data_IF_093731965564
#
_entry.id   IF_093731965564
#
_cell.length_a   1.000
_cell.length_b   1.000
_cell.length_c   1.000
_cell.angle_alpha   90.00
_cell.angle_beta   90.00
_cell.angle_gamma   90.00
#
_symmetry.space_group_name_H-M   'P 1'
#
loop_
_entity.id
_entity.type
_entity.pdbx_description
1 polymer ?
#
# COMPACT_ATOMS: atom_id res chain seq x y z
N UNK A 1 24.69 -17.89 21.71
CA UNK A 1 23.09 -17.46 21.24
C UNK A 1 22.55 -18.73 20.98
N UNK A 2 22.12 -19.11 22.12
CA UNK A 2 20.75 -20.41 22.29
C UNK A 2 19.81 -20.64 21.15
N UNK A 3 19.77 -22.02 20.22
CA UNK A 3 18.98 -22.11 19.24
C UNK A 3 17.57 -22.16 20.06
N UNK A 4 17.37 -21.87 21.64
CA UNK A 4 15.81 -22.24 22.27
C UNK A 4 15.55 -20.52 22.17
N UNK A 5 16.64 -18.85 21.90
CA UNK A 5 16.60 -18.01 21.59
C UNK A 5 16.09 -17.54 20.11
N UNK A 6 16.53 -18.34 19.72
CA UNK A 6 16.25 -18.39 18.41
C UNK A 6 14.66 -18.80 18.02
N UNK A 7 14.42 -19.83 18.44
CA UNK A 7 13.36 -20.97 18.22
C UNK A 7 12.39 -19.36 18.85
N UNK A 8 12.26 -18.83 19.79
CA UNK A 8 11.33 -18.36 21.06
C UNK A 8 11.22 -16.90 20.08
N UNK A 9 11.75 -16.41 19.24
CA UNK A 9 12.31 -15.23 18.07
C UNK A 9 10.74 -15.97 16.85
N UNK A 10 11.51 -17.19 16.63
CA UNK A 10 10.91 -17.96 15.40
C UNK A 10 8.72 -18.88 15.74
N UNK A 11 9.05 -18.32 16.64
CA UNK A 11 7.61 -18.92 17.66
C UNK A 11 7.02 -17.85 18.13
N UNK A 12 7.46 -16.55 18.51
CA UNK A 12 6.67 -15.55 18.40
C UNK A 12 5.90 -15.09 17.23
N UNK A 13 4.74 -15.55 17.16
CA UNK A 13 3.34 -15.89 16.41
C UNK A 13 3.86 -13.82 15.27
N UNK A 14 3.99 -14.35 14.36
CA UNK A 14 3.55 -12.69 13.97
C UNK A 14 2.10 -12.63 13.46
N UNK A 15 1.99 -11.46 14.74
CA UNK A 15 0.08 -10.96 15.06
C UNK A 15 0.02 -10.76 13.62
N UNK A 16 0.57 -10.40 12.75
CA UNK A 16 -0.50 -9.72 11.19
C UNK A 16 -0.66 -11.34 10.44
N UNK A 17 0.59 -12.30 10.50
CA UNK A 17 0.41 -13.80 9.72
C UNK A 17 -1.16 -14.73 10.29
N UNK A 18 -0.77 -14.66 11.83
CA UNK A 18 -2.01 -15.45 12.63
C UNK A 18 -3.00 -14.46 12.49
N UNK A 19 -3.12 -13.35 12.61
CA UNK A 19 -4.54 -12.84 11.93
C UNK A 19 -5.09 -12.92 10.15
N UNK A 20 -4.54 -12.96 9.40
CA UNK A 20 -4.22 -13.61 8.18
C UNK A 20 -5.36 -14.90 8.09
N UNK A 21 -4.45 -15.75 8.78
CA UNK A 21 -4.64 -17.05 9.06
C UNK A 21 -5.95 -17.29 9.28
N UNK A 22 -6.39 -16.45 10.30
CA UNK A 22 -7.72 -16.66 11.12
C UNK A 22 -8.55 -16.12 9.87
N UNK A 23 -8.52 -15.30 9.70
CA UNK A 23 -9.36 -14.45 8.30
C UNK A 23 -9.95 -15.44 7.22
N UNK A 24 -8.64 -16.23 6.46
CA UNK A 24 -9.12 -17.35 5.49
C UNK A 24 -9.74 -17.94 5.78
N UNK A 25 -9.19 -19.29 6.70
CA UNK A 25 -9.86 -20.31 7.14
C UNK A 25 -10.89 -20.66 8.50
N UNK A 26 -11.02 -19.15 8.68
CA UNK A 26 -11.69 -19.15 10.06
C UNK A 26 -11.36 -20.17 11.73
N UNK A 27 -10.11 -21.22 11.50
CA UNK A 27 -9.84 -21.73 12.38
C UNK A 27 -10.78 -22.65 13.24
N UNK A 28 -10.42 -23.37 14.12
CA UNK A 28 -11.30 -23.57 15.49
C UNK A 28 -11.85 -22.52 16.26
N UNK A 29 -10.80 -21.16 15.96
CA UNK A 29 -11.17 -20.44 16.90
C UNK A 29 -12.78 -19.77 16.98
N UNK A 30 -13.69 -19.88 17.96
CA UNK A 30 -14.99 -19.06 18.17
C UNK A 30 -14.23 -17.20 17.30
N UNK A 31 -15.30 -17.06 17.11
CA UNK A 31 -15.59 -15.55 15.96
C UNK A 31 -13.77 -15.01 15.90
N UNK A 32 -13.07 -15.81 14.98
CA UNK A 32 -11.84 -15.91 14.42
C UNK A 32 -11.97 -14.75 13.69
N UNK A 33 -12.82 -14.62 13.25
CA UNK A 33 -12.77 -13.25 11.81
C UNK A 33 -12.38 -11.54 13.15
N UNK A 34 -12.82 -11.62 13.85
CA UNK A 34 -12.94 -10.64 14.87
C UNK A 34 -11.42 -10.51 15.61
N UNK A 35 -11.07 -12.15 15.99
CA UNK A 35 -9.68 -12.11 15.93
C UNK A 35 -8.70 -12.14 15.60
N UNK A 36 -9.16 -12.18 14.86
CA UNK A 36 -7.87 -11.64 13.05
C UNK A 36 -7.79 -10.56 13.06
N UNK A 37 -8.67 -9.84 12.83
CA UNK A 37 -8.96 -8.05 12.64
C UNK A 37 -8.39 -7.54 14.12
N UNK A 38 -8.10 -8.15 15.16
CA UNK A 38 -7.88 -7.38 16.56
C UNK A 38 -5.99 -7.77 16.59
N UNK A 39 -5.88 -8.80 15.96
CA UNK A 39 -4.39 -9.21 15.71
C UNK A 39 -3.69 -8.51 14.74
N UNK A 40 -4.28 -8.37 13.64
CA UNK A 40 -3.91 -6.97 13.11
C UNK A 40 -3.88 -5.50 13.34
N UNK A 41 -4.63 -4.99 13.74
CA UNK A 41 -4.88 -3.92 14.49
C UNK A 41 -4.34 -4.07 15.41
N UNK A 42 -3.52 -5.16 16.09
CA UNK A 42 -2.58 -4.87 17.34
C UNK A 42 -1.12 -4.83 16.57
N UNK A 43 -0.55 -5.83 15.46
CA UNK A 43 0.51 -6.24 14.89
C UNK A 43 0.74 -4.29 13.90
N UNK A 44 -0.33 -3.61 13.48
CA UNK A 44 -0.11 -2.54 12.65
C UNK A 44 0.23 -1.44 14.13
N UNK A 45 -0.38 -1.61 14.61
CA UNK A 45 0.08 -0.36 16.11
C UNK A 45 1.39 -0.64 16.87
N UNK A 46 1.83 -1.85 16.53
CA UNK A 46 3.36 -1.95 17.26
C UNK A 46 4.54 -1.73 16.33
N UNK A 47 3.87 -0.88 14.64
CA UNK A 47 5.24 -0.83 13.68
C UNK A 47 4.89 -1.93 12.61
N UNK A 48 4.02 -2.88 12.68
CA UNK A 48 4.44 -3.83 11.32
C UNK A 48 3.56 -2.91 10.21
N UNK A 49 4.77 -3.06 9.54
CA UNK A 49 4.30 -2.31 7.81
C UNK A 49 3.28 -2.91 7.10
N UNK A 50 3.40 -4.11 7.12
CA UNK A 50 2.59 -4.72 6.13
C UNK A 50 0.94 -4.85 6.77
N UNK A 51 0.77 -5.03 8.36
CA UNK A 51 -0.03 -5.38 8.58
C UNK A 51 -0.67 -3.42 8.75
N UNK A 52 -0.11 -2.35 8.42
CA UNK A 52 -1.00 -0.99 8.21
C UNK A 52 -0.92 -1.19 6.43
N UNK A 53 -0.59 -1.75 5.75
CA UNK A 53 -0.86 -1.37 4.53
C UNK A 53 -2.00 -2.63 4.70
N UNK A 54 -2.19 -3.90 5.07
CA UNK A 54 -3.28 -4.45 4.73
C UNK A 54 -4.72 -3.51 5.53
N UNK A 55 -4.32 -3.03 6.60
CA UNK A 55 -5.70 -1.65 7.37
C UNK A 55 -5.95 -0.86 6.07
N UNK A 56 -4.81 -0.22 5.30
CA UNK A 56 -5.03 0.63 4.50
C UNK A 56 -5.87 0.15 3.53
N UNK A 57 -5.65 -1.07 2.86
CA UNK A 57 -6.55 -1.77 1.86
C UNK A 57 -7.56 -2.00 2.70
N UNK A 58 -8.18 -2.71 3.30
CA UNK A 58 -9.26 -3.16 3.82
C UNK A 58 -9.86 -1.80 4.67
N UNK A 59 -9.44 -0.51 4.76
CA UNK A 59 -10.15 0.55 5.08
C UNK A 59 -10.62 1.15 3.71
N UNK A 60 -10.28 0.91 2.76
CA UNK A 60 -10.11 1.51 1.01
C UNK A 60 -11.00 1.28 0.22
N UNK A 61 -10.83 -0.27 0.55
CA UNK A 61 -12.11 -1.34 -0.50
C UNK A 61 -12.85 -1.46 -0.11
N UNK A 62 -13.17 -2.14 1.33
CA UNK A 62 -14.13 -2.85 1.81
C UNK A 62 -15.08 -2.35 2.56
N UNK A 63 -14.28 -1.10 3.43
CA UNK A 63 -14.87 -0.01 4.43
C UNK A 63 -15.13 1.00 4.00
N UNK A 64 -14.65 1.32 3.03
CA UNK A 64 -14.82 2.65 1.95
C UNK A 64 -14.92 4.02 2.65
N UNK A 65 -13.58 3.86 3.76
CA UNK A 65 -13.32 4.80 5.27
C UNK A 65 -11.62 5.25 4.61
N UNK A 66 -11.98 6.32 3.26
CA UNK A 66 -10.78 6.86 2.83
C UNK A 66 -9.74 7.57 4.19
N UNK A 67 -10.09 8.13 4.72
CA UNK A 67 -9.63 8.98 5.90
C UNK A 67 -8.77 7.76 6.97
N UNK A 68 -9.23 7.02 7.15
CA UNK A 68 -8.93 5.11 8.04
C UNK A 68 -7.58 4.96 7.33
N UNK A 69 -8.41 4.77 5.45
CA UNK A 69 -7.12 4.08 4.72
C UNK A 69 -5.63 4.75 4.49
N UNK A 70 -6.33 6.40 4.37
CA UNK A 70 -4.83 7.43 4.37
C UNK A 70 -4.16 7.38 5.63
N UNK A 71 -4.48 7.22 7.15
CA UNK A 71 -4.23 7.44 7.62
C UNK A 71 -2.78 6.34 7.91
N UNK A 72 -3.65 5.24 7.62
CA UNK A 72 -2.53 3.75 7.73
C UNK A 72 -2.17 3.27 6.47
N UNK A 73 -2.03 3.87 5.43
CA UNK A 73 -0.73 4.20 4.24
C UNK A 73 -0.17 4.75 4.70
N UNK A 74 -0.15 6.06 5.34
CA UNK A 74 1.33 7.08 5.92
C UNK A 74 1.91 6.43 6.16
N UNK A 75 1.56 5.72 7.76
CA UNK A 75 2.10 4.53 8.01
C UNK A 75 3.30 3.51 7.89
N UNK A 76 2.61 3.27 7.01
CA UNK A 76 3.44 2.02 5.68
C UNK A 76 4.09 3.33 5.40
N UNK A 77 4.00 3.86 4.42
CA UNK A 77 4.84 4.93 3.75
C UNK A 77 6.06 5.05 4.55
N UNK A 78 6.22 5.64 5.87
CA UNK A 78 7.46 6.38 6.67
C UNK A 78 7.74 5.65 6.58
N UNK A 79 7.75 4.15 6.41
CA UNK A 79 8.37 3.08 6.22
C UNK A 79 8.73 2.62 5.23
N UNK A 80 9.08 3.20 4.13
CA UNK A 80 9.20 2.98 2.59
C UNK A 80 8.84 1.85 1.92
N UNK A 81 7.62 1.30 2.97
CA UNK A 81 6.98 0.01 1.81
C UNK A 81 6.23 1.03 0.26
N UNK A 82 6.84 0.58 -0.91
CA UNK A 82 6.45 0.84 -2.00
C UNK A 82 4.66 0.95 -2.77
N UNK A 83 4.21 -0.01 -2.11
CA UNK A 83 2.73 -0.35 -2.05
C UNK A 83 1.30 0.87 -1.44
N UNK A 84 2.39 1.14 -0.28
CA UNK A 84 1.48 2.07 0.70
C UNK A 84 2.42 3.29 -0.31
N UNK A 85 3.20 3.42 -0.49
CA UNK A 85 3.69 4.94 -1.30
C UNK A 85 2.54 5.47 -2.27
N UNK A 86 2.35 4.07 -3.25
CA UNK A 86 1.31 4.55 -4.34
C UNK A 86 0.07 4.33 -4.22
N UNK A 87 -0.56 3.79 -3.28
CA UNK A 87 -1.88 3.90 -2.99
C UNK A 87 -2.20 5.88 -2.29
N UNK A 88 -0.88 6.23 -1.12
CA UNK A 88 -1.12 7.65 -0.67
C UNK A 88 -0.92 8.46 -1.82
N UNK A 89 -0.14 8.18 -2.67
CA UNK A 89 -0.28 9.01 -3.90
C UNK A 89 -1.39 8.62 -4.96
N UNK A 90 -1.83 8.33 -4.68
CA UNK A 90 -3.65 8.19 -5.60
C UNK A 90 -4.20 8.71 -4.63
N UNK A 91 -4.02 8.66 -3.09
CA UNK A 91 -5.30 9.67 -2.60
C UNK A 91 -4.99 10.78 -2.43
N UNK A 92 -3.95 11.41 -2.58
CA UNK A 92 -2.96 12.74 -2.78
C UNK A 92 -3.92 13.01 -3.95
N UNK A 93 -3.49 12.59 -5.18
CA UNK A 93 -4.09 12.69 -6.23
C UNK A 93 -5.59 13.00 -6.58
N UNK A 94 -6.68 12.32 -5.85
CA UNK A 94 -7.79 12.34 -6.04
C UNK A 94 -8.15 13.28 -5.16
N UNK A 95 -8.10 13.70 -4.07
CA UNK A 95 -8.30 13.97 -2.65
C UNK A 95 -9.31 13.45 -2.06
N UNK A 96 -9.15 11.94 -2.11
CA UNK A 96 -9.79 10.90 -0.85
C UNK A 96 -9.35 10.99 0.08
N UNK A 97 -9.70 10.98 1.20
CA UNK A 97 -9.18 10.79 2.37
C UNK A 97 -8.26 12.12 2.94
N UNK A 98 -7.49 12.81 2.43
CA UNK A 98 -7.00 14.12 2.28
C UNK A 98 -7.07 14.89 1.39
N UNK A 99 -6.43 16.16 1.77
CA UNK A 99 -6.65 17.19 0.65
C UNK A 99 -6.24 16.97 -0.14
N UNK A 100 -6.72 17.40 -2.05
CA UNK A 100 -6.08 16.92 -2.80
C UNK A 100 -4.70 17.91 -2.68
N UNK A 101 -3.56 16.93 -3.27
CA UNK A 101 -2.26 17.71 -3.80
C UNK A 101 -1.18 17.14 -4.35
N UNK A 102 -1.03 17.45 -5.57
CA UNK A 102 -0.24 17.18 -6.94
C UNK A 102 0.96 17.22 -6.38
N UNK A 103 1.60 17.58 -5.77
CA UNK A 103 2.88 17.95 -5.29
C UNK A 103 3.41 16.83 -4.39
N UNK A 104 2.55 16.68 -3.56
CA UNK A 104 3.03 14.90 -2.88
C UNK A 104 2.23 14.25 -3.31
N UNK A 105 1.45 13.69 -4.12
CA UNK A 105 0.49 12.85 -5.29
C UNK A 105 2.43 12.09 -5.65
N UNK A 106 2.83 13.26 -6.91
CA UNK A 106 4.39 13.20 -7.29
C UNK A 106 5.17 12.66 -6.92
N UNK A 107 5.30 13.05 -5.64
CA UNK A 107 6.35 12.70 -4.75
C UNK A 107 6.67 11.07 -4.03
N UNK A 108 5.14 10.76 -3.83
CA UNK A 108 4.76 9.28 -3.75
C UNK A 108 5.04 8.31 -4.41
N UNK A 109 4.57 8.80 -5.38
CA UNK A 109 4.41 8.02 -6.46
C UNK A 109 6.36 7.46 -7.35
N UNK A 110 7.06 8.89 -7.34
CA UNK A 110 8.58 9.35 -7.44
C UNK A 110 9.47 8.28 -6.35
N UNK A 111 9.19 8.31 -5.13
CA UNK A 111 9.11 7.82 -4.26
C UNK A 111 9.38 6.10 -4.14
N UNK A 112 7.95 5.93 -4.74
CA UNK A 112 7.26 4.51 -5.11
C UNK A 112 8.00 3.66 -5.93
N UNK A 113 8.91 4.52 -6.96
CA UNK A 113 10.10 3.59 -7.44
C UNK A 113 11.26 3.59 -7.79
N UNK A 114 11.61 4.52 -6.46
CA UNK A 114 13.25 4.86 -6.18
C UNK A 114 14.18 3.36 -5.97
N UNK A 115 13.43 2.13 -5.48
CA UNK A 115 14.07 1.28 -5.31
C UNK A 115 14.22 -0.20 -6.33
N UNK A 116 13.88 0.57 -7.36
CA UNK A 116 13.98 -0.89 -8.72
C UNK A 116 13.43 -2.22 -8.63
N UNK A 117 12.25 -2.02 -7.42
CA UNK A 117 12.02 -3.24 -7.09
C UNK A 117 10.37 -3.00 -8.09
N UNK A 118 10.32 -3.87 -8.93
CA UNK A 118 9.25 -4.16 -10.60
C UNK A 118 8.07 -4.84 -9.51
N UNK A 119 7.13 -4.33 -8.68
CA UNK A 119 5.87 -4.93 -8.03
C UNK A 119 4.97 -4.73 -8.88
N UNK A 120 3.90 -5.00 -8.52
CA UNK A 120 2.34 -4.78 -9.69
C UNK A 120 2.10 -3.28 -8.90
N UNK A 121 2.45 -3.09 -7.85
CA UNK A 121 2.15 -1.28 -7.19
C UNK A 121 3.05 -0.05 -7.70
N UNK A 122 4.31 -0.44 -7.67
CA UNK A 122 4.75 0.18 -9.25
C UNK A 122 4.51 0.93 -10.09
N UNK A 123 3.72 -0.55 -10.79
CA UNK A 123 2.86 -0.31 -12.02
C UNK A 123 1.69 0.32 -11.54
N UNK A 124 1.14 0.54 -10.74
CA UNK A 124 0.13 1.74 -10.17
C UNK A 124 0.63 2.83 -10.53
N UNK A 125 2.08 3.20 -9.35
CA UNK A 125 2.70 4.34 -9.52
C UNK A 125 3.09 5.26 -11.24
N UNK A 126 3.95 4.38 -11.54
CA UNK A 126 4.20 4.32 -13.10
C UNK A 126 3.21 4.95 -14.13
N UNK A 127 1.79 4.50 -13.51
CA UNK A 127 0.51 4.53 -14.52
C UNK A 127 0.10 5.99 -14.25
N UNK A 128 0.16 6.34 -12.90
CA UNK A 128 -0.28 7.65 -12.54
C UNK A 128 0.18 8.97 -12.31
N UNK A 129 2.10 8.39 -12.18
CA UNK A 129 2.68 9.37 -12.78
C UNK A 129 2.89 9.76 -14.49
N UNK A 130 2.83 8.98 -15.02
CA UNK A 130 2.78 8.89 -16.61
C UNK A 130 1.85 10.08 -16.94
N UNK A 131 0.36 9.52 -16.29
CA UNK A 131 -0.78 10.36 -16.96
C UNK A 131 -0.73 11.71 -16.21
N UNK A 132 0.40 12.04 -15.00
CA UNK A 132 0.34 13.36 -14.39
C UNK A 132 1.30 13.87 -15.46
N UNK A 133 2.28 13.47 -16.32
CA UNK A 133 2.87 14.08 -17.08
C UNK A 133 2.11 14.53 -18.65
N UNK A 134 1.54 13.55 -18.91
CA UNK A 134 0.78 13.76 -20.11
C UNK A 134 -0.35 14.55 -19.95
N UNK A 135 -0.99 14.68 -18.69
CA UNK A 135 -1.90 15.82 -18.47
C UNK A 135 -1.39 17.46 -18.10
N UNK A 136 -0.27 17.13 -17.65
CA UNK A 136 0.78 18.54 -16.69
C UNK A 136 0.21 18.84 -15.87
N UNK A 137 -0.74 17.59 -14.55
CA UNK A 137 -0.65 17.69 -13.29
C UNK A 137 0.09 17.84 -12.35
N UNK A 138 0.63 18.81 -11.77
CA UNK A 138 1.55 18.69 -11.04
C UNK A 138 2.62 18.40 -11.42
N UNK A 139 2.73 18.59 -12.67
CA UNK A 139 4.54 18.93 -13.03
C UNK A 139 4.17 19.58 -14.78
N UNK A 140 5.24 19.89 -14.99
CA UNK A 140 5.49 20.40 -16.32
C UNK A 140 5.00 19.48 -17.33
N UNK A 141 3.96 19.47 -18.40
CA UNK A 141 3.34 18.43 -19.27
C UNK A 141 4.86 18.56 -20.26
N UNK A 142 4.87 16.68 -20.04
CA UNK A 142 6.03 16.01 -20.43
C UNK A 142 5.61 14.32 -21.69
N UNK A 143 4.55 14.80 -22.13
CA UNK A 143 3.96 13.67 -23.10
C UNK A 143 4.64 11.89 -23.74
N UNK A 144 5.97 12.44 -23.78
CA UNK A 144 6.99 11.51 -24.04
C UNK A 144 7.48 10.67 -23.17
N UNK A 145 7.82 11.14 -21.85
CA UNK A 145 8.06 10.93 -20.79
C UNK A 145 6.92 10.26 -19.99
N UNK A 146 5.35 10.37 -20.49
CA UNK A 146 4.73 10.19 -19.72
C UNK A 146 3.89 8.88 -20.21
N UNK A 147 4.33 8.83 -21.55
CA UNK A 147 4.19 7.92 -21.91
C UNK A 147 4.97 6.74 -22.25
N UNK A 148 6.09 6.58 -21.98
CA UNK A 148 6.91 5.93 -21.62
C UNK A 148 6.65 5.64 -20.42
N UNK A 149 6.37 6.31 -19.06
CA UNK A 149 6.04 5.80 -18.05
C UNK A 149 4.45 4.22 -17.57
N UNK A 150 3.63 4.97 -18.87
CA UNK A 150 2.54 3.66 -19.06
C UNK A 150 2.95 3.12 -19.91
N UNK A 151 3.90 3.20 -20.91
CA UNK A 151 4.36 1.81 -21.20
C UNK A 151 5.16 0.90 -20.25
N UNK A 152 5.71 1.00 -19.55
CA UNK A 152 6.27 0.37 -18.72
C UNK A 152 5.56 -0.06 -17.91
N UNK A 153 4.66 0.73 -16.93
CA UNK A 153 2.92 0.16 -16.28
C UNK A 153 2.74 -1.50 -16.74
N UNK A 154 1.92 -0.99 -18.10
CA UNK A 154 1.96 -2.07 -18.74
C UNK A 154 2.51 -3.48 -18.71
N UNK A 155 3.57 -3.12 -19.21
CA UNK A 155 4.73 -4.41 -19.35
C UNK A 155 4.87 -5.29 -17.87
N UNK A 156 4.77 -4.09 -17.00
CA UNK A 156 4.60 -4.66 -15.49
C UNK A 156 3.43 -5.23 -15.17
N UNK A 157 2.44 -5.77 -15.87
CA UNK A 157 1.24 -6.02 -15.93
C UNK A 157 0.11 -5.68 -15.43
N UNK A 158 0.00 -4.15 -15.21
CA UNK A 158 -0.29 -2.98 -14.88
C UNK A 158 -1.70 -2.86 -16.54
N UNK A 159 -2.64 -3.08 -16.06
CA UNK A 159 -3.74 -2.74 -16.80
C UNK A 159 -5.07 -1.91 -16.37
N UNK A 160 -5.04 -0.53 -16.31
CA UNK A 160 -5.79 0.23 -16.03
C UNK A 160 -7.84 -0.45 -16.46
N UNK A 161 -8.39 -0.62 -15.02
CA UNK A 161 -9.65 -1.09 -15.32
C UNK A 161 -10.05 0.06 -16.28
N UNK A 162 -11.13 -0.41 -17.52
CA UNK A 162 -11.26 0.12 -19.30
C UNK A 162 -12.63 1.07 -18.31
N UNK A 163 -12.71 2.09 -18.48
CA UNK A 163 -13.83 3.07 -18.87
C UNK A 163 -15.22 2.01 -18.48
#
# INVERSE_FOLDING_TARGET
>A
MDRSEQTKKNQAINLYTWGLELLSDGGHVRDADKVGWMLIENAATQGDRDAQNYLGDAYFYSYKKDEKAAFWYTKAAEQGLPEALAMLGMLYLLGRGVTRDYIKARQYFEQALQDNEVNVEAAVAQYWLGQMYKEGIGVPKDSEKGEKLIYLAAINGYAPRGK
#
